data_IF_516388099436
#
_entry.id   IF_516388099436
#
_cell.length_a   1.000
_cell.length_b   1.000
_cell.length_c   1.000
_cell.angle_alpha   90.00
_cell.angle_beta   90.00
_cell.angle_gamma   90.00
#
_symmetry.space_group_name_H-M   'P 1'
#
loop_
_entity.id
_entity.type
_entity.pdbx_description
1 polymer ?
#
# COMPACT_ATOMS: atom_id res chain seq x y z
N UNK A 1 1.34 11.07 7.33
CA UNK A 1 1.77 11.11 6.05
C UNK A 1 0.33 11.32 5.41
N UNK A 2 0.30 13.05 4.78
CA UNK A 2 -0.98 13.23 4.81
C UNK A 2 -1.76 12.18 4.07
N UNK A 3 -3.22 12.14 4.44
CA UNK A 3 -4.01 11.42 3.97
C UNK A 3 -3.86 11.54 2.49
N UNK A 4 -4.52 10.28 1.80
CA UNK A 4 -4.46 10.56 0.08
C UNK A 4 -5.89 11.25 -0.53
N UNK A 5 -5.90 12.32 -1.29
CA UNK A 5 -7.31 12.55 -1.99
C UNK A 5 -8.33 11.62 -1.96
N UNK A 6 -9.34 12.00 -1.94
CA UNK A 6 -10.70 10.91 -1.88
C UNK A 6 -10.45 10.64 -3.69
N UNK A 7 -10.44 11.32 -4.66
CA UNK A 7 -10.10 10.83 -6.06
C UNK A 7 -9.09 10.01 -6.45
N UNK A 8 -7.51 10.10 -5.48
CA UNK A 8 -6.56 9.03 -5.88
C UNK A 8 -6.78 7.72 -5.03
N UNK A 9 -7.68 7.48 -3.89
CA UNK A 9 -8.45 6.42 -2.90
C UNK A 9 -9.34 5.62 -4.13
N UNK A 10 -10.17 6.51 -5.01
CA UNK A 10 -10.95 5.94 -6.15
C UNK A 10 -10.64 5.35 -6.89
N UNK A 11 -9.26 5.87 -7.41
CA UNK A 11 -8.39 5.39 -8.43
C UNK A 11 -7.68 3.78 -8.08
N UNK A 12 -7.19 3.76 -7.09
CA UNK A 12 -6.74 2.76 -6.18
C UNK A 12 -7.72 1.68 -6.14
N UNK A 13 -8.44 2.15 -6.03
CA UNK A 13 -9.97 1.30 -5.62
C UNK A 13 -10.43 0.84 -7.05
N UNK A 14 -10.60 1.69 -8.40
CA UNK A 14 -10.72 1.08 -9.39
C UNK A 14 -9.69 -0.25 -10.38
N UNK A 15 -8.50 0.36 -10.11
CA UNK A 15 -7.47 -0.24 -10.03
C UNK A 15 -7.32 -1.77 -9.25
N UNK A 16 -7.55 -1.96 -8.07
CA UNK A 16 -7.38 -3.09 -7.05
C UNK A 16 -8.63 -3.90 -7.82
N UNK A 17 -9.68 -3.79 -8.23
CA UNK A 17 -11.05 -4.24 -9.03
C UNK A 17 -10.65 -4.92 -10.24
N UNK A 18 -10.05 -3.89 -11.24
CA UNK A 18 -9.53 -4.90 -12.39
C UNK A 18 -8.63 -5.97 -12.36
N UNK A 19 -7.63 -5.70 -11.45
CA UNK A 19 -6.37 -6.26 -11.00
C UNK A 19 -7.08 -7.77 -11.20
N UNK A 20 -7.94 -8.11 -9.31
CA UNK A 20 -8.61 -9.56 -9.11
C UNK A 20 -9.11 -9.90 -10.11
N UNK A 21 -10.06 -9.19 -10.50
CA UNK A 21 -11.40 -9.33 -11.92
C UNK A 21 -10.24 -10.18 -13.13
N UNK A 22 -8.97 -9.78 -13.08
CA UNK A 22 -8.52 -10.75 -14.29
C UNK A 22 -7.72 -11.69 -13.80
N UNK A 23 -7.36 -11.79 -12.30
CA UNK A 23 -6.79 -12.65 -12.07
C UNK A 23 -7.89 -14.09 -11.80
N UNK A 24 -8.93 -13.54 -11.78
CA UNK A 24 -10.21 -14.11 -11.24
C UNK A 24 -10.08 -14.93 -9.89
N UNK A 25 -10.03 -13.76 -8.95
CA UNK A 25 -9.67 -14.04 -7.89
C UNK A 25 -10.81 -13.44 -6.89
N UNK A 26 -11.75 -14.50 -5.93
CA UNK A 26 -13.20 -14.01 -5.50
C UNK A 26 -12.77 -13.61 -4.05
N UNK A 27 -13.44 -12.40 -3.93
CA UNK A 27 -13.30 -12.01 -2.66
C UNK A 27 -14.71 -12.24 -2.08
N UNK A 28 -15.02 -13.44 -1.44
CA UNK A 28 -16.36 -14.05 -1.55
C UNK A 28 -16.94 -12.87 -0.45
N UNK A 29 -18.39 -12.35 -0.17
CA UNK A 29 -19.06 -11.97 0.96
C UNK A 29 -18.72 -10.18 0.85
N UNK A 30 -17.69 -9.87 0.17
CA UNK A 30 -17.01 -8.55 0.06
C UNK A 30 -17.86 -7.43 -0.89
N UNK A 31 -18.47 -6.50 -0.46
CA UNK A 31 -19.24 -5.75 -1.57
C UNK A 31 -18.00 -4.80 -2.27
N UNK A 32 -18.77 -3.73 -3.28
CA UNK A 32 -17.76 -2.58 -3.64
C UNK A 32 -17.39 -1.67 -2.98
N UNK A 33 -18.78 -1.34 -2.15
CA UNK A 33 -18.89 -0.19 -1.17
C UNK A 33 -17.81 -0.56 0.15
N UNK A 34 -17.45 -1.70 0.27
CA UNK A 34 -16.78 -2.78 1.57
C UNK A 34 -14.96 -2.24 1.29
N UNK A 35 -14.50 -2.94 0.03
CA UNK A 35 -13.67 -2.67 -0.73
C UNK A 35 -13.30 -0.96 -0.79
N UNK A 36 -14.19 -0.31 -1.19
CA UNK A 36 -13.84 1.11 -0.73
C UNK A 36 -13.56 1.47 0.50
N UNK A 37 -14.37 1.08 1.33
CA UNK A 37 -14.16 1.04 2.91
C UNK A 37 -12.87 1.02 3.57
N UNK A 38 -12.97 -0.45 3.15
CA UNK A 38 -11.16 -0.76 3.73
C UNK A 38 -10.20 -0.18 2.34
N UNK A 39 -10.31 0.33 1.31
CA UNK A 39 -8.87 1.40 1.14
C UNK A 39 -8.72 2.49 2.03
N UNK A 40 -10.07 3.61 2.03
CA UNK A 40 -9.95 4.65 3.15
C UNK A 40 -9.33 3.88 4.26
N UNK A 41 -9.91 2.52 5.39
CA UNK A 41 -9.29 2.70 6.46
C UNK A 41 -7.95 2.15 6.27
N UNK A 42 -7.46 1.81 5.48
CA UNK A 42 -6.05 1.32 5.21
C UNK A 42 -5.35 2.55 4.89
N UNK A 43 -5.67 3.69 4.29
CA UNK A 43 -5.11 4.79 4.54
C UNK A 43 -5.13 5.71 5.06
N UNK A 44 -6.04 5.66 6.09
CA UNK A 44 -6.31 6.42 7.06
C UNK A 44 -5.08 6.05 8.54
N UNK A 45 -5.42 4.64 7.97
CA UNK A 45 -4.21 4.29 9.01
C UNK A 45 -2.53 4.12 9.16
N UNK A 46 -1.79 4.40 7.69
CA UNK A 46 -1.15 4.63 7.21
C UNK A 46 -0.88 5.98 7.40
N UNK A 47 -1.60 7.36 7.64
CA UNK A 47 -1.31 8.09 8.29
C UNK A 47 -1.68 8.68 9.45
N UNK A 48 -2.28 7.62 10.13
CA UNK A 48 -2.31 7.74 11.57
C UNK A 48 -1.37 6.89 12.68
N UNK A 49 -0.78 6.52 11.92
CA UNK A 49 0.46 5.10 12.21
C UNK A 49 1.99 5.73 11.49
N UNK A 50 1.77 6.99 10.69
CA UNK A 50 3.19 7.52 10.24
C UNK A 50 4.34 7.81 11.43
N UNK A 51 3.89 8.51 12.76
CA UNK A 51 4.78 8.28 13.48
C UNK A 51 5.42 7.33 14.12
N UNK A 52 4.74 6.63 14.22
CA UNK A 52 5.24 5.05 15.09
C UNK A 52 6.18 4.61 13.68
N UNK A 53 5.71 4.98 12.85
CA UNK A 53 6.55 3.95 11.57
C UNK A 53 8.52 4.60 11.78
N UNK A 54 8.17 6.53 11.32
CA UNK A 54 9.21 7.00 11.35
C UNK A 54 9.84 6.59 12.76
N UNK A 55 9.27 6.73 13.65
CA UNK A 55 10.51 5.96 15.05
C UNK A 55 11.30 4.24 15.09
N UNK A 56 10.44 3.68 14.14
CA UNK A 56 10.82 2.19 13.79
C UNK A 56 12.22 2.66 12.99
N UNK A 57 12.35 3.26 12.10
CA UNK A 57 13.41 3.76 10.83
C UNK A 57 14.98 3.98 11.82
N UNK A 58 15.66 2.98 11.17
CA UNK A 58 17.22 3.77 11.66
C UNK A 58 17.31 5.46 11.35
N UNK A 59 17.88 6.01 12.62
CA UNK A 59 18.04 7.72 12.59
C UNK A 59 18.77 7.91 11.36
N UNK A 60 19.64 7.47 10.33
CA UNK A 60 20.47 7.67 9.50
C UNK A 60 19.35 8.02 8.32
N UNK A 61 18.82 7.25 8.02
CA UNK A 61 17.47 6.67 6.89
C UNK A 61 16.90 7.52 7.20
N UNK A 62 15.94 7.26 8.55
CA UNK A 62 14.91 8.72 8.85
C UNK A 62 15.12 9.67 8.73
N UNK A 63 16.55 10.56 9.07
CA UNK A 63 16.81 12.14 8.14
C UNK A 63 16.66 12.19 6.72
N UNK A 64 17.72 11.26 6.48
CA UNK A 64 17.70 11.57 4.60
C UNK A 64 16.92 11.26 4.09
N UNK A 65 16.18 10.09 3.97
CA UNK A 65 15.24 10.11 3.09
C UNK A 65 14.16 10.86 3.44
N UNK A 66 13.33 10.98 1.68
CA UNK A 66 12.35 11.48 1.37
C UNK A 66 11.01 10.92 2.05
N UNK A 67 9.70 11.90 2.01
CA UNK A 67 8.50 11.06 2.67
C UNK A 67 7.89 10.13 1.47
N UNK A 68 8.28 10.43 0.20
CA UNK A 68 8.14 9.53 -1.03
C UNK A 68 8.88 7.90 -0.88
N UNK A 69 10.38 8.27 -0.25
CA UNK A 69 11.40 7.16 -0.48
C UNK A 69 10.86 6.20 1.16
N UNK A 70 10.40 6.67 1.96
CA UNK A 70 9.81 6.07 3.32
C UNK A 70 8.03 5.26 3.16
N UNK A 71 7.56 6.25 1.94
CA UNK A 71 6.23 5.32 1.51
C UNK A 71 6.56 4.05 0.96
N UNK A 72 6.97 4.48 0.08
CA UNK A 72 7.63 3.21 -1.05
C UNK A 72 8.80 2.18 -0.33
N UNK A 73 9.46 2.40 0.43
CA UNK A 73 10.18 1.27 1.51
C UNK A 73 8.93 0.24 2.35
N UNK A 74 7.76 1.52 3.19
CA UNK A 74 6.80 0.51 3.59
C UNK A 74 5.90 -0.48 2.81
N UNK A 75 5.30 0.26 1.60
CA UNK A 75 4.48 -0.43 0.66
C UNK A 75 5.43 -1.47 0.29
N UNK A 76 7.01 -1.64 -0.31
CA UNK A 76 7.45 -2.46 -0.50
C UNK A 76 7.97 -3.91 -0.09
N UNK A 77 7.94 -3.61 1.19
CA UNK A 77 8.15 -4.42 2.48
C UNK A 77 6.99 -5.59 2.77
N UNK A 78 5.89 -4.62 2.65
CA UNK A 78 4.32 -4.97 3.08
C UNK A 78 4.19 -5.68 1.93
N UNK A 79 4.59 -5.57 0.28
CA UNK A 79 4.47 -6.38 -0.53
C UNK A 79 4.93 -7.77 -0.71
N UNK A 80 6.44 -7.71 -0.17
CA UNK A 80 7.18 -8.79 0.22
C UNK A 80 6.69 -10.01 0.99
N UNK A 81 6.05 -9.48 1.91
CA UNK A 81 5.47 -10.28 2.82
C UNK A 81 4.21 -11.57 2.53
N UNK A 82 3.55 -10.60 1.32
CA UNK A 82 2.18 -11.10 0.89
C UNK A 82 2.14 -11.94 -0.52
N UNK A 83 3.36 -10.91 -1.22
CA UNK A 83 3.02 -11.45 -2.68
C UNK A 83 4.71 -11.29 -3.26
N UNK A 84 5.54 -12.08 -3.05
CA UNK A 84 6.71 -11.97 -3.78
C UNK A 84 6.62 -11.98 -5.39
N UNK A 85 6.03 -12.54 -6.27
CA UNK A 85 5.43 -11.87 -7.33
C UNK A 85 5.46 -11.16 -8.01
N UNK A 86 4.86 -10.03 -7.48
CA UNK A 86 4.21 -8.56 -7.41
C UNK A 86 5.60 -8.21 -7.40
N UNK A 87 6.23 -8.40 -6.17
CA UNK A 87 7.52 -7.25 -5.80
C UNK A 87 8.45 -7.85 -6.98
N UNK A 88 8.86 -8.91 -7.67
CA UNK A 88 9.58 -9.52 -8.53
C UNK A 88 8.98 -8.40 -9.84
N UNK A 89 7.93 -8.47 -10.41
CA UNK A 89 7.60 -7.58 -11.13
C UNK A 89 7.75 -5.79 -10.88
N UNK A 90 7.85 -5.78 -9.65
CA UNK A 90 8.25 -4.48 -9.40
C UNK A 90 9.67 -3.85 -9.43
N UNK A 91 10.27 -4.76 -8.72
CA UNK A 91 11.83 -4.08 -8.05
C UNK A 91 12.55 -5.00 -9.55
N UNK A 92 12.71 -5.99 -10.24
CA UNK A 92 13.30 -6.99 -11.01
C UNK A 92 13.27 -8.13 -10.41
N UNK A 93 13.99 -9.14 -11.10
CA UNK A 93 14.33 -10.53 -9.81
C UNK A 93 15.45 -10.03 -9.11
N UNK A 94 14.75 -10.05 -7.96
CA UNK A 94 15.72 -10.16 -6.24
C UNK A 94 16.08 -11.46 -5.99
N UNK A 95 17.22 -11.89 -6.26
CA UNK A 95 18.04 -13.01 -6.05
C UNK A 95 17.93 -13.56 -4.24
#
# INVERSE_FOLDING_TARGET
MAALPTLDRQRIWRGIMRYWSAQRDILAGCTKTDLQAAINAADDWVDSNAASYNSALPATFRTNATVAQKAFLLAMVALARGNVALLRAILGEVD
#
